data_IF_533006112620
#
_entry.id   IF_533006112620
#
_cell.length_a   1.000
_cell.length_b   1.000
_cell.length_c   1.000
_cell.angle_alpha   90.00
_cell.angle_beta   90.00
_cell.angle_gamma   90.00
#
_symmetry.space_group_name_H-M   'P 1'
#
loop_
_entity.id
_entity.type
_entity.pdbx_description
1 polymer ?
#
# COMPACT_ATOMS: atom_id res chain seq x y z
N UNK A 1 5.46 10.86 5.92
CA UNK A 1 5.23 11.26 4.25
C UNK A 1 6.27 11.28 3.62
N UNK A 2 7.74 11.85 4.19
CA UNK A 2 8.75 11.89 2.96
C UNK A 2 8.67 10.81 2.14
N UNK A 3 8.37 9.82 2.02
CA UNK A 3 8.32 8.70 0.17
C UNK A 3 7.85 8.97 -0.13
N UNK A 4 5.95 9.17 -0.15
CA UNK A 4 5.26 10.10 -1.12
C UNK A 4 5.64 11.00 -1.39
N UNK A 5 6.01 11.91 -0.38
CA UNK A 5 6.33 13.26 -1.02
C UNK A 5 7.28 13.65 -1.57
N UNK A 6 7.96 12.41 -1.77
CA UNK A 6 9.83 12.88 -2.48
C UNK A 6 9.47 12.33 -3.64
N UNK A 7 8.45 11.57 -3.98
CA UNK A 7 8.67 10.44 -5.43
C UNK A 7 7.39 11.17 -5.96
N UNK A 8 6.63 12.26 -4.94
CA UNK A 8 5.33 12.46 -5.58
C UNK A 8 5.60 14.26 -5.18
N UNK A 9 6.12 14.77 -5.57
CA UNK A 9 6.55 16.01 -5.40
C UNK A 9 5.16 17.08 -5.99
N UNK A 10 4.43 16.97 -7.11
CA UNK A 10 2.79 17.13 -7.25
C UNK A 10 1.86 17.34 -5.93
N UNK A 11 1.91 15.97 -5.50
CA UNK A 11 1.04 15.69 -3.99
C UNK A 11 1.51 16.59 -3.18
N UNK A 12 2.59 17.36 -2.94
CA UNK A 12 2.79 18.29 -1.78
C UNK A 12 1.52 19.09 -1.04
N UNK A 13 0.39 19.76 -1.81
CA UNK A 13 -0.25 20.47 -1.42
C UNK A 13 -1.59 19.16 -1.06
N UNK A 14 -1.88 17.88 -1.51
CA UNK A 14 -2.65 16.96 -1.14
C UNK A 14 -2.57 16.04 0.18
N UNK A 15 -2.57 16.95 1.16
CA UNK A 15 -3.06 16.58 2.90
C UNK A 15 -4.55 16.14 3.12
N UNK A 16 -5.07 15.94 1.99
CA UNK A 16 -6.39 15.22 2.15
C UNK A 16 -6.80 14.23 0.94
N UNK A 17 -6.46 13.05 1.36
CA UNK A 17 -6.35 11.81 1.02
C UNK A 17 -7.83 11.33 0.85
N UNK A 18 -8.70 11.66 1.50
CA UNK A 18 -9.98 11.55 2.33
C UNK A 18 -10.70 12.25 0.80
N UNK A 19 -10.52 13.21 0.49
CA UNK A 19 -11.03 14.12 -0.58
C UNK A 19 -10.37 13.76 -2.12
N UNK A 20 -9.74 13.05 -2.35
CA UNK A 20 -9.75 12.47 -3.63
C UNK A 20 -9.68 10.74 -3.50
N UNK A 21 -10.41 10.40 -4.84
CA UNK A 21 -9.95 9.20 -5.43
C UNK A 21 -8.34 8.89 -5.46
N UNK A 22 -7.93 7.98 -4.84
CA UNK A 22 -6.51 7.64 -4.98
C UNK A 22 -6.35 6.04 -5.22
N UNK A 23 -5.61 5.88 -6.53
CA UNK A 23 -5.56 4.25 -6.93
C UNK A 23 -4.08 4.43 -6.74
N UNK A 24 -3.58 3.36 -5.79
CA UNK A 24 -1.91 3.15 -5.83
C UNK A 24 -2.24 1.78 -6.68
N UNK A 25 -0.92 1.81 -7.74
CA UNK A 25 -0.53 0.55 -8.57
C UNK A 25 0.78 0.30 -7.86
N UNK A 26 0.65 -0.98 -7.53
CA UNK A 26 1.91 -1.94 -6.93
C UNK A 26 2.13 -2.79 -8.37
N UNK A 27 3.07 -2.34 -9.23
CA UNK A 27 3.80 -3.20 -10.31
C UNK A 27 5.10 -3.96 -9.92
N UNK A 28 4.60 -5.23 -10.22
CA UNK A 28 5.44 -6.46 -9.79
C UNK A 28 6.05 -6.50 -8.58
N UNK A 29 4.92 -6.93 -8.06
CA UNK A 29 4.93 -7.32 -6.44
C UNK A 29 5.72 -8.89 -5.91
N UNK A 30 6.29 -9.46 -7.07
CA UNK A 30 6.95 -10.77 -7.30
C UNK A 30 8.21 -10.51 -7.46
N UNK A 31 8.81 -8.98 -7.68
CA UNK A 31 10.39 -8.54 -7.41
C UNK A 31 10.39 -7.78 -6.22
N UNK A 32 9.23 -8.12 -5.34
CA UNK A 32 9.37 -7.25 -3.96
C UNK A 32 10.58 -8.42 -2.71
N UNK A 33 11.37 -7.69 -2.43
CA UNK A 33 12.61 -8.14 -1.58
C UNK A 33 11.86 -8.18 0.54
N UNK A 34 10.80 -7.08 0.21
CA UNK A 34 10.87 -7.57 1.48
C UNK A 34 9.53 -7.88 2.22
N UNK A 35 9.44 -8.49 3.32
CA UNK A 35 8.44 -9.77 4.30
C UNK A 35 7.26 -9.69 3.78
N UNK A 36 6.78 -8.38 3.89
CA UNK A 36 5.19 -8.28 3.87
C UNK A 36 4.74 -8.61 5.37
N UNK A 37 5.48 -8.65 6.54
CA UNK A 37 4.79 -8.98 7.32
C UNK A 37 3.30 -8.86 7.86
N UNK A 38 2.46 -9.40 6.98
CA UNK A 38 0.90 -8.80 7.44
C UNK A 38 0.73 -9.31 9.21
N UNK A 39 1.37 -10.08 9.92
CA UNK A 39 0.94 -10.62 10.97
C UNK A 39 1.81 -9.86 12.24
N UNK A 40 2.83 -9.40 12.10
CA UNK A 40 3.61 -8.61 13.14
C UNK A 40 3.65 -7.04 12.82
N UNK A 41 3.48 -6.77 11.32
CA UNK A 41 3.73 -5.44 11.74
C UNK A 41 2.59 -4.20 11.82
N UNK A 42 2.67 -3.50 13.02
CA UNK A 42 1.93 -2.79 13.50
C UNK A 42 0.89 -2.13 12.59
N UNK A 43 -0.75 -1.89 13.02
CA UNK A 43 -1.45 -1.09 12.70
C UNK A 43 -0.84 0.06 12.41
N UNK A 44 -0.53 1.03 11.48
CA UNK A 44 -0.19 2.13 11.36
C UNK A 44 -1.49 2.89 10.35
N UNK A 45 -1.95 4.39 11.23
CA UNK A 45 -2.89 4.87 10.46
C UNK A 45 -2.54 6.49 10.44
N UNK A 46 -1.40 6.59 10.74
CA UNK A 46 -1.22 8.19 11.25
C UNK A 46 0.01 8.13 9.80
N UNK A 47 -0.69 8.93 8.63
CA UNK A 47 0.04 9.14 7.17
C UNK A 47 1.25 10.20 7.69
N UNK A 48 0.72 11.35 8.38
CA UNK A 48 1.71 12.16 8.64
C UNK A 48 3.24 11.98 9.17
N UNK A 49 3.35 10.58 10.17
CA UNK A 49 4.77 10.28 9.90
C UNK A 49 5.42 9.49 9.46
N UNK A 50 6.71 9.07 9.94
CA UNK A 50 7.71 8.32 8.73
C UNK A 50 7.23 6.74 9.63
N UNK A 51 7.71 5.59 8.71
CA UNK A 51 7.71 4.21 8.88
C UNK A 51 8.34 3.69 8.21
N UNK A 52 8.49 2.20 8.32
CA UNK A 52 9.14 1.49 7.59
C UNK A 52 8.58 0.75 6.18
N UNK A 53 8.96 0.74 4.69
CA UNK A 53 8.34 0.70 3.65
C UNK A 53 7.29 -0.66 4.07
N UNK A 54 8.00 -1.23 4.69
CA UNK A 54 6.94 -3.05 4.81
C UNK A 54 5.48 -2.61 5.39
N UNK A 55 6.22 -2.05 6.84
CA UNK A 55 4.87 -1.33 7.39
C UNK A 55 3.89 -0.60 6.67
N UNK A 56 4.68 0.39 6.28
CA UNK A 56 3.53 1.20 4.83
C UNK A 56 2.56 0.49 3.91
N UNK A 57 3.29 -0.38 3.29
CA UNK A 57 2.88 -1.47 2.22
C UNK A 57 2.09 -2.00 2.66
N UNK A 58 2.20 -2.84 3.69
CA UNK A 58 1.02 -3.83 4.76
C UNK A 58 0.02 -3.46 4.88
N UNK A 59 0.01 -1.77 5.52
CA UNK A 59 -0.98 -1.35 6.65
C UNK A 59 -1.75 -0.34 4.77
N UNK A 60 -1.19 -0.05 3.71
CA UNK A 60 -1.92 0.26 2.98
C UNK A 60 -2.59 -0.98 2.07
N UNK A 61 -2.15 -2.27 2.21
CA UNK A 61 -2.54 -3.41 1.51
C UNK A 61 -3.87 -3.94 2.02
N UNK A 62 -3.42 -3.55 3.43
CA UNK A 62 -5.01 -3.82 4.70
C UNK A 62 -6.01 -2.91 4.38
N UNK A 63 -5.84 -1.79 4.08
CA UNK A 63 -6.71 -0.71 4.27
C UNK A 63 -6.22 0.39 5.48
N UNK A 64 -5.61 0.01 6.35
CA UNK A 64 -5.48 0.52 7.79
C UNK A 64 -5.10 1.96 7.60
N UNK A 65 -4.21 2.16 6.68
CA UNK A 65 -3.12 3.79 6.49
C UNK A 65 -4.27 4.97 5.47
N UNK A 66 -5.08 4.13 4.35
CA UNK A 66 -5.78 4.54 3.61
C UNK A 66 -6.96 4.29 2.88
N UNK A 67 -8.16 4.41 4.14
CA UNK A 67 -9.05 3.17 3.72
C UNK A 67 -10.04 3.72 2.63
N UNK A 68 -9.77 4.48 2.18
CA UNK A 68 -10.65 4.78 0.85
C UNK A 68 -10.11 5.17 -0.67
N UNK A 69 -8.68 4.53 -0.06
CA UNK A 69 -7.82 4.28 -1.26
C UNK A 69 -8.17 2.82 -1.95
N UNK A 70 -7.71 2.89 -3.08
CA UNK A 70 -7.73 1.40 -4.41
C UNK A 70 -6.29 1.04 -4.39
N UNK A 71 -5.78 -0.32 -4.63
CA UNK A 71 -4.73 -0.77 -4.61
C UNK A 71 -5.14 -1.74 -5.89
N UNK A 72 -4.20 -1.70 -6.91
CA UNK A 72 -3.73 -2.74 -7.89
C UNK A 72 -2.92 -3.39 -7.60
N UNK A 73 -2.57 -4.21 -7.95
CA UNK A 73 -1.31 -5.16 -7.66
C UNK A 73 -1.24 -5.84 -8.99
N UNK A 74 -0.20 -5.73 -9.31
CA UNK A 74 0.51 -6.56 -10.81
C UNK A 74 1.89 -7.30 -9.86
N UNK A 75 1.42 -9.37 -9.89
CA UNK A 75 2.55 -10.15 -9.66
C UNK A 75 2.31 -11.37 -10.58
N UNK A 76 3.75 -11.94 -10.68
CA UNK A 76 3.49 -13.54 -11.35
C UNK A 76 2.25 -14.13 -10.22
N UNK A 77 1.32 -15.53 -10.52
CA UNK A 77 0.37 -15.70 -9.93
C UNK A 77 1.20 -16.48 -8.75
N UNK A 78 2.28 -17.09 -8.30
CA UNK A 78 2.75 -17.52 -7.78
C UNK A 78 3.38 -16.72 -6.54
N UNK A 79 3.55 -15.65 -6.71
CA UNK A 79 3.54 -14.14 -5.56
C UNK A 79 2.27 -13.72 -5.16
N UNK A 80 1.14 -13.90 -5.90
CA UNK A 80 -0.09 -13.63 -5.34
C UNK A 80 -0.39 -14.02 -3.81
N UNK A 81 -0.30 -15.16 -3.27
CA UNK A 81 -0.31 -15.57 -2.10
C UNK A 81 0.45 -15.25 -1.05
N UNK A 82 1.27 -14.06 -1.38
CA UNK A 82 2.05 -13.33 -0.44
C UNK A 82 0.74 -12.31 0.00
N UNK A 83 -0.28 -11.73 -0.57
CA UNK A 83 -1.11 -11.19 -0.13
C UNK A 83 -2.56 -12.02 0.55
N UNK A 84 -2.92 -11.42 1.97
CA UNK A 84 -3.76 -12.67 2.66
C UNK A 84 -5.51 -12.33 1.73
N UNK A 85 -5.93 -13.29 1.80
CA UNK A 85 -7.08 -13.54 0.85
C UNK A 85 -8.71 -12.29 1.08
N UNK A 86 -8.02 -11.70 3.14
CA UNK A 86 -8.83 -11.20 3.56
C UNK A 86 -9.15 -9.64 2.84
N UNK A 87 -7.88 -9.46 2.22
CA UNK A 87 -7.61 -7.92 1.80
C UNK A 87 -7.64 -7.76 0.02
N UNK A 88 -7.96 -9.23 -0.60
CA UNK A 88 -8.53 -9.21 -1.91
C UNK A 88 -9.61 -8.99 -2.17
N UNK A 89 -10.41 -7.78 -3.38
CA UNK A 89 -11.74 -7.75 -3.25
C UNK A 89 -12.00 -8.32 -5.01
N UNK A 90 -10.86 -8.69 -5.43
CA UNK A 90 -11.01 -8.70 -6.84
C UNK A 90 -9.77 -9.99 -7.63
N UNK A 91 -9.79 -10.87 -8.52
CA UNK A 91 -8.64 -11.04 -9.13
C UNK A 91 -9.12 -10.76 -10.65
N UNK A 92 -7.46 -10.81 -11.69
CA UNK A 92 -7.97 -11.03 -13.08
C UNK A 92 -6.50 -11.55 -13.64
N UNK A 93 -6.72 -12.43 -14.75
CA UNK A 93 -5.74 -12.88 -15.51
C UNK A 93 -5.62 -12.14 -16.82
#
# INVERSE_FOLDING_TARGET
>A
MELLHHFFIQTKGIHRYDLFQVVFILDGLDECRLPLDFQNNPIWTDVTKSTSVDVLLTNLIRGDLLPSARIWITTRPAAANQIPAECVGMVTE
#
